data_IF_567764515452
#
_entry.id   IF_567764515452
#
_cell.length_a   1.000
_cell.length_b   1.000
_cell.length_c   1.000
_cell.angle_alpha   90.00
_cell.angle_beta   90.00
_cell.angle_gamma   90.00
#
_symmetry.space_group_name_H-M   'P 1'
#
loop_
_entity.id
_entity.type
_entity.pdbx_description
1 polymer ?
#
# COMPACT_ATOMS: atom_id res chain seq x y z
N UNK A 1 15.60 -21.65 9.25
CA UNK A 1 16.15 -19.99 8.75
C UNK A 1 17.72 -20.50 8.23
N UNK A 2 18.64 -20.00 7.71
CA UNK A 2 20.16 -20.69 7.07
C UNK A 2 20.61 -19.23 6.89
N UNK A 3 20.09 -18.20 7.46
CA UNK A 3 21.11 -16.58 7.33
C UNK A 3 20.33 -15.39 6.50
N UNK A 4 20.95 -14.32 7.25
CA UNK A 4 20.59 -12.84 6.38
C UNK A 4 21.70 -12.57 5.17
N UNK A 5 21.51 -11.30 4.80
CA UNK A 5 21.91 -10.65 3.94
C UNK A 5 22.06 -8.98 4.13
N UNK A 6 23.12 -8.51 3.82
CA UNK A 6 23.05 -7.38 4.30
C UNK A 6 23.37 -6.16 3.06
N UNK A 7 22.15 -5.55 3.00
CA UNK A 7 21.70 -4.25 2.15
C UNK A 7 22.49 -3.62 2.87
N UNK A 8 22.78 -1.75 1.58
CA UNK A 8 23.53 -0.55 2.25
C UNK A 8 22.00 -0.16 2.11
N UNK A 9 22.19 0.90 3.57
CA UNK A 9 20.78 2.07 3.67
C UNK A 9 21.67 3.43 3.75
N UNK A 10 20.92 4.26 3.11
CA UNK A 10 21.17 5.53 3.07
C UNK A 10 19.84 6.39 3.52
N UNK A 11 20.37 7.51 3.62
CA UNK A 11 19.31 8.81 4.14
C UNK A 11 19.09 10.06 2.83
N UNK A 12 17.81 9.98 2.96
CA UNK A 12 17.54 11.69 1.68
C UNK A 12 16.84 12.16 2.78
N UNK A 13 17.12 13.46 2.75
CA UNK A 13 16.54 14.54 3.33
C UNK A 13 17.29 16.05 4.07
N UNK A 14 16.70 16.89 4.45
CA UNK A 14 14.96 16.67 5.23
C UNK A 14 13.96 16.75 3.88
N UNK A 15 13.18 15.90 3.84
CA UNK A 15 11.72 16.18 2.89
C UNK A 15 10.37 16.60 3.86
N UNK A 16 10.31 18.14 3.75
CA UNK A 16 8.97 18.73 4.46
C UNK A 16 7.78 18.03 3.40
N UNK A 17 7.18 17.39 4.43
CA UNK A 17 5.67 16.74 3.93
C UNK A 17 4.19 17.47 4.44
N UNK A 18 3.42 18.49 3.81
CA UNK A 18 2.76 18.80 4.06
C UNK A 18 1.09 18.03 4.13
N UNK A 19 1.25 16.91 4.56
CA UNK A 19 -0.13 16.23 4.10
C UNK A 19 -1.45 15.68 5.08
N UNK A 20 -2.16 14.99 5.09
CA UNK A 20 -3.40 14.97 6.14
C UNK A 20 -3.33 14.66 7.08
N UNK A 21 -1.91 13.19 7.18
CA UNK A 21 -1.64 12.44 7.95
C UNK A 21 0.06 12.95 8.58
N UNK A 22 0.77 13.45 7.96
CA UNK A 22 2.16 13.45 7.90
C UNK A 22 2.29 15.38 7.72
N UNK A 23 3.50 16.15 8.93
CA UNK A 23 3.47 17.35 8.96
C UNK A 23 4.62 17.86 9.46
N UNK A 24 5.52 17.90 8.41
CA UNK A 24 7.04 18.01 9.08
C UNK A 24 8.30 17.63 8.03
N UNK A 25 9.35 17.77 8.49
CA UNK A 25 10.53 17.70 8.08
C UNK A 25 11.24 16.41 8.14
N UNK A 26 11.21 15.50 7.56
CA UNK A 26 11.39 14.00 7.54
C UNK A 26 13.09 13.32 6.90
N UNK A 27 13.31 12.63 6.94
CA UNK A 27 15.12 12.26 6.98
C UNK A 27 14.38 10.56 7.03
N UNK A 28 14.50 10.41 5.51
CA UNK A 28 13.58 8.89 5.00
C UNK A 28 14.86 7.75 4.46
N UNK A 29 14.73 6.82 5.07
CA UNK A 29 15.67 5.68 5.49
C UNK A 29 15.67 5.04 3.67
N UNK A 30 16.09 4.82 2.74
CA UNK A 30 16.39 4.33 1.46
C UNK A 30 17.38 2.83 1.98
N UNK A 31 16.67 1.76 1.45
CA UNK A 31 17.60 0.67 1.16
C UNK A 31 17.69 -0.03 0.00
N UNK A 32 18.94 0.23 -0.63
CA UNK A 32 19.75 -0.09 -2.20
C UNK A 32 20.99 -0.34 -2.23
N UNK A 33 21.29 -1.48 -3.44
CA UNK A 33 22.47 -1.32 -3.91
C UNK A 33 22.65 -0.34 -5.32
N UNK A 34 22.21 0.17 -5.37
CA UNK A 34 21.84 1.51 -6.88
C UNK A 34 22.90 2.59 -6.28
N UNK A 35 23.58 2.71 -6.72
CA UNK A 35 25.06 4.06 -6.43
C UNK A 35 24.24 5.17 -6.21
N UNK A 36 23.13 5.45 -7.25
CA UNK A 36 22.99 6.55 -7.38
C UNK A 36 21.72 7.30 -6.95
N UNK A 37 20.78 5.94 -6.78
CA UNK A 37 19.71 6.31 -6.04
C UNK A 37 19.39 7.47 -4.86
N UNK A 38 20.11 7.14 -3.89
CA UNK A 38 20.02 7.95 -2.77
C UNK A 38 20.42 9.60 -2.92
N UNK A 39 21.81 9.59 -3.49
CA UNK A 39 21.60 11.08 -3.73
C UNK A 39 21.02 11.88 -4.75
N UNK A 40 20.60 10.61 -5.60
CA UNK A 40 19.48 11.75 -6.35
C UNK A 40 17.87 12.38 -5.59
N UNK A 41 17.25 11.01 -4.63
CA UNK A 41 16.49 11.32 -4.54
C UNK A 41 16.64 12.99 -3.23
N UNK A 42 17.87 12.16 -2.33
CA UNK A 42 18.66 13.54 -1.60
C UNK A 42 18.51 15.20 -2.03
N UNK A 43 19.18 15.26 -3.27
CA UNK A 43 19.04 16.33 -3.79
C UNK A 43 17.65 16.92 -3.93
N UNK A 44 16.54 15.85 -4.40
CA UNK A 44 15.06 16.26 -4.93
C UNK A 44 14.12 16.42 -3.33
N UNK A 45 14.53 15.74 -2.22
CA UNK A 45 14.27 16.08 -0.83
C UNK A 45 14.74 17.21 -0.07
N UNK A 46 15.94 17.68 -0.43
CA UNK A 46 16.35 19.38 -0.09
C UNK A 46 15.82 20.39 -0.80
N UNK A 47 15.61 19.97 -2.39
CA UNK A 47 15.00 21.21 -3.79
C UNK A 47 13.71 21.50 -2.79
N UNK A 48 12.84 20.11 -2.85
CA UNK A 48 11.41 20.50 -2.60
C UNK A 48 11.24 20.89 -1.17
N UNK A 49 12.15 21.09 0.04
CA UNK A 49 12.21 21.55 1.20
C UNK A 49 12.05 22.74 1.28
N UNK A 50 13.35 23.46 0.38
CA UNK A 50 13.52 24.69 0.09
C UNK A 50 12.25 25.80 -0.63
N UNK A 51 11.82 25.06 -1.35
CA UNK A 51 10.62 25.28 -2.34
C UNK A 51 9.29 25.24 -1.14
N UNK A 52 9.50 24.54 0.20
CA UNK A 52 8.41 24.93 0.87
C UNK A 52 7.35 23.71 1.40
N UNK A 53 8.42 22.62 0.88
CA UNK A 53 7.89 21.14 1.33
C UNK A 53 6.75 20.55 -0.17
N UNK A 54 6.78 19.23 0.17
CA UNK A 54 5.38 18.60 -0.85
C UNK A 54 4.00 18.37 -0.41
N UNK A 55 2.83 18.73 -0.61
CA UNK A 55 1.81 18.30 -0.66
C UNK A 55 1.29 17.30 -0.92
N UNK A 56 0.65 16.17 0.53
CA UNK A 56 0.20 14.79 0.01
C UNK A 56 -1.01 14.54 0.49
N UNK A 57 -1.57 13.82 -0.19
CA UNK A 57 -3.00 13.60 0.46
C UNK A 57 -3.47 11.79 -0.10
N UNK A 58 -4.12 11.13 0.99
CA UNK A 58 -4.63 9.95 0.71
C UNK A 58 -5.72 10.07 0.54
N UNK A 59 -6.41 9.39 -0.85
CA UNK A 59 -7.61 9.39 -1.53
C UNK A 59 -8.14 8.20 -0.99
N UNK A 60 -7.73 6.64 -1.08
CA UNK A 60 -8.29 5.40 -0.94
C UNK A 60 -7.51 4.58 -0.37
N UNK A 61 -7.57 4.39 0.66
CA UNK A 61 -6.51 2.77 1.75
C UNK A 61 -7.41 1.43 1.32
N UNK A 62 -6.95 0.62 0.64
CA UNK A 62 -7.78 -0.73 0.82
C UNK A 62 -6.51 -1.67 0.30
N UNK A 63 -6.80 -3.09 1.24
CA UNK A 63 -6.05 -4.13 0.20
C UNK A 63 -7.06 -4.54 -0.14
N UNK A 64 -7.04 -5.54 -1.73
CA UNK A 64 -7.97 -6.34 -2.61
C UNK A 64 -7.38 -7.56 -2.51
N UNK A 65 -8.16 -8.33 -2.50
CA UNK A 65 -8.33 -10.12 -3.11
C UNK A 65 -8.86 -10.53 -3.97
N UNK A 66 -8.53 -11.06 -4.77
CA UNK A 66 -9.44 -11.69 -5.81
C UNK A 66 -8.75 -13.32 -6.27
N UNK A 67 -9.79 -14.57 -5.35
CA UNK A 67 -9.84 -15.43 -5.68
C UNK A 67 -10.49 -16.02 -6.92
N UNK A 68 -9.90 -17.25 -7.68
CA UNK A 68 -10.07 -17.66 -8.74
C UNK A 68 -11.44 -18.35 -8.46
N UNK A 69 -12.31 -18.56 -9.15
CA UNK A 69 -13.17 -20.06 -9.24
C UNK A 69 -13.58 -20.62 -10.46
N UNK A 70 -13.41 -22.13 -10.50
CA UNK A 70 -13.67 -23.04 -11.55
C UNK A 70 -14.84 -23.38 -11.94
N UNK A 71 -15.45 -23.66 -12.85
CA UNK A 71 -16.99 -24.15 -12.98
C UNK A 71 -16.83 -25.43 -14.71
N UNK A 72 -17.66 -25.54 -14.38
CA UNK A 72 -17.07 -26.43 -15.83
C UNK A 72 -17.95 -26.33 -16.95
N UNK A 73 -18.77 -24.81 -17.09
CA UNK A 73 -19.28 -24.27 -17.63
C UNK A 73 -19.66 -22.81 -17.69
N UNK A 74 -20.27 -22.18 -18.85
CA UNK A 74 -20.43 -20.67 -18.52
C UNK A 74 -22.01 -20.31 -17.56
N UNK A 75 -22.50 -21.23 -17.68
CA UNK A 75 -23.82 -21.90 -17.01
C UNK A 75 -23.95 -21.12 -15.32
N UNK A 76 -23.09 -22.29 -14.48
CA UNK A 76 -23.02 -22.26 -13.57
C UNK A 76 -22.01 -20.90 -13.27
N UNK A 77 -20.88 -20.68 -13.84
CA UNK A 77 -20.02 -19.28 -13.45
C UNK A 77 -21.24 -18.39 -13.38
N UNK A 78 -22.33 -18.23 -14.01
CA UNK A 78 -23.26 -16.80 -14.24
C UNK A 78 -23.95 -17.51 -13.09
N UNK A 79 -24.57 -18.66 -12.34
CA UNK A 79 -25.21 -18.63 -11.40
C UNK A 79 -24.58 -18.39 -10.16
N UNK A 80 -23.02 -18.60 -9.92
CA UNK A 80 -22.26 -18.17 -8.63
C UNK A 80 -21.99 -16.54 -8.97
N UNK A 81 -22.16 -16.12 -9.89
CA UNK A 81 -21.98 -14.86 -9.71
C UNK A 81 -23.24 -14.03 -9.38
N UNK A 82 -24.41 -14.54 -9.49
CA UNK A 82 -25.85 -13.86 -9.91
C UNK A 82 -25.71 -14.57 -7.78
N UNK A 83 -25.79 -15.43 -7.73
CA UNK A 83 -25.79 -15.77 -5.96
C UNK A 83 -24.32 -14.79 -5.02
N UNK A 84 -23.21 -14.45 -5.63
CA UNK A 84 -22.30 -13.96 -5.01
C UNK A 84 -22.66 -12.44 -4.64
N UNK A 85 -22.61 -11.73 -5.65
CA UNK A 85 -23.34 -10.59 -5.42
C UNK A 85 -24.58 -10.43 -4.31
N UNK A 86 -25.46 -10.99 -4.44
CA UNK A 86 -26.37 -11.08 -2.79
C UNK A 86 -26.10 -11.11 -1.80
N UNK A 87 -25.02 -11.65 -1.56
CA UNK A 87 -24.22 -12.11 -0.07
C UNK A 87 -23.35 -11.64 0.45
N UNK A 88 -23.12 -10.54 -0.22
CA UNK A 88 -22.65 -8.83 0.92
C UNK A 88 -22.02 -9.09 2.16
N UNK A 89 -23.25 -8.90 2.82
CA UNK A 89 -23.55 -9.04 4.24
C UNK A 89 -22.91 -10.48 5.33
N UNK A 90 -23.43 -11.60 4.29
CA UNK A 90 -22.52 -12.49 4.94
C UNK A 90 -21.44 -12.56 4.89
N UNK A 91 -20.94 -11.97 3.76
CA UNK A 91 -19.62 -12.29 3.60
C UNK A 91 -18.77 -11.08 4.16
N UNK A 92 -18.73 -10.09 4.67
CA UNK A 92 -18.40 -8.99 5.31
C UNK A 92 -18.49 -9.91 6.84
N UNK A 93 -19.51 -10.26 7.39
CA UNK A 93 -19.79 -11.22 8.70
C UNK A 93 -18.20 -12.07 8.90
N UNK A 94 -18.71 -12.87 7.57
CA UNK A 94 -17.26 -14.04 8.09
C UNK A 94 -16.04 -13.65 7.62
N UNK A 95 -15.71 -12.62 6.67
CA UNK A 95 -14.76 -11.79 6.66
C UNK A 95 -14.47 -11.58 7.86
N UNK A 96 -15.00 -10.45 8.49
CA UNK A 96 -14.53 -9.69 10.03
C UNK A 96 -14.45 -10.54 11.13
N UNK A 97 -15.05 -11.63 11.26
CA UNK A 97 -15.14 -12.42 12.29
C UNK A 97 -13.52 -13.54 12.32
N UNK A 98 -12.63 -13.33 11.24
CA UNK A 98 -11.60 -13.88 11.15
C UNK A 98 -10.28 -13.06 11.61
N UNK A 99 -10.79 -11.36 12.07
CA UNK A 99 -9.66 -10.62 11.99
C UNK A 99 -10.01 -9.28 13.08
N UNK A 100 -9.80 -8.71 14.26
CA UNK A 100 -9.69 -7.75 15.31
C UNK A 100 -9.77 -6.46 14.10
N UNK A 101 -9.25 -6.59 12.88
CA UNK A 101 -8.56 -5.32 12.18
C UNK A 101 -8.99 -4.91 11.05
N UNK A 102 -9.35 -5.89 10.32
CA UNK A 102 -9.96 -5.79 8.73
C UNK A 102 -11.25 -5.65 8.94
N UNK A 103 -11.81 -5.05 7.52
CA UNK A 103 -13.26 -4.66 7.75
C UNK A 103 -13.61 -4.76 6.10
N UNK A 104 -14.08 -5.41 5.43
CA UNK A 104 -14.77 -5.60 3.97
C UNK A 104 -15.84 -4.73 4.16
N UNK A 105 -14.87 -3.32 2.87
CA UNK A 105 -16.04 -2.25 2.64
C UNK A 105 -16.92 -2.59 1.00
N UNK A 106 -16.22 -3.46 0.37
CA UNK A 106 -16.41 -3.74 -0.85
C UNK A 106 -16.77 -5.50 -1.56
#
# INVERSE_FOLDING_TARGET
FIGTVKIPVGISGPLRVNGLFAEGDYLVPLATTEAALVASYNRGSKLITACGGASAMLLNEGVTRTPGFAFQGLVEAGQFVAWAVTQYDQFKTLAESTTSHGKLTD
#
